data_IF_893888707673
#
_entry.id   IF_893888707673
#
_cell.length_a   1.000
_cell.length_b   1.000
_cell.length_c   1.000
_cell.angle_alpha   90.00
_cell.angle_beta   90.00
_cell.angle_gamma   90.00
#
_symmetry.space_group_name_H-M   'P 1'
#
loop_
_entity.id
_entity.type
_entity.pdbx_description
1 polymer ?
#
# COMPACT_ATOMS: atom_id res chain seq x y z
N UNK A 1 -23.30 1.46 -2.95
CA UNK A 1 -22.39 1.09 -4.06
C UNK A 1 -21.25 -0.09 -4.04
N UNK A 2 -20.92 -0.80 -4.53
CA UNK A 2 -19.90 -1.36 -4.70
C UNK A 2 -18.60 -1.02 -5.32
N UNK A 3 -17.97 -0.84 -3.99
CA UNK A 3 -16.77 0.15 -4.08
C UNK A 3 -15.81 -0.87 -4.63
N UNK A 4 -15.14 -0.76 -5.93
CA UNK A 4 -14.52 -1.96 -6.63
C UNK A 4 -13.51 -1.45 -6.23
N UNK A 5 -12.79 -1.95 -4.77
CA UNK A 5 -11.07 -1.56 -4.20
C UNK A 5 -10.51 -2.10 -5.65
N UNK A 6 -9.22 -1.89 -5.52
CA UNK A 6 -8.14 -1.87 -6.85
C UNK A 6 -7.36 -3.32 -5.95
N UNK A 7 -7.08 -4.27 -6.80
CA UNK A 7 -6.58 -5.60 -6.48
C UNK A 7 -5.18 -5.17 -5.74
N UNK A 8 -4.69 -5.58 -4.68
CA UNK A 8 -3.69 -5.47 -4.30
C UNK A 8 -2.44 -5.87 -5.35
N UNK A 9 -2.85 -7.20 -5.73
CA UNK A 9 -1.89 -7.59 -6.51
C UNK A 9 -1.64 -6.38 -7.52
N UNK A 10 -2.10 -5.45 -7.95
CA UNK A 10 -1.57 -4.88 -8.97
C UNK A 10 -0.55 -4.05 -9.21
N UNK A 11 -0.07 -3.83 -7.73
CA UNK A 11 1.31 -3.07 -7.43
C UNK A 11 2.72 -3.94 -7.10
N UNK A 12 1.96 -5.41 -7.46
CA UNK A 12 3.15 -5.94 -7.08
C UNK A 12 4.50 -6.27 -8.17
N UNK A 13 4.35 -5.34 -9.65
CA UNK A 13 5.07 -5.36 -10.66
C UNK A 13 6.60 -3.90 -10.72
N UNK A 14 5.43 -3.11 -9.85
CA UNK A 14 5.76 -1.29 -9.92
C UNK A 14 5.98 -1.03 -8.60
N UNK A 15 5.45 -1.60 -7.88
CA UNK A 15 4.85 -0.55 -6.25
C UNK A 15 5.55 -0.88 -5.13
N UNK A 16 6.45 -2.04 -5.14
CA UNK A 16 7.09 -2.88 -3.76
C UNK A 16 8.44 -3.00 -4.11
N UNK A 17 9.10 -2.90 -3.47
CA UNK A 17 11.04 -2.46 -2.86
C UNK A 17 10.87 -4.08 -2.47
N UNK A 18 11.44 -4.71 -2.51
CA UNK A 18 12.23 -6.39 -2.39
C UNK A 18 14.20 -5.76 -1.69
N UNK A 19 13.78 -5.83 -0.52
CA UNK A 19 15.25 -5.16 -0.07
C UNK A 19 15.66 -6.34 0.83
N UNK A 20 16.34 -7.53 0.44
CA UNK A 20 16.44 -8.89 1.16
C UNK A 20 17.77 -8.68 2.09
N UNK A 21 18.37 -7.29 2.45
CA UNK A 21 19.74 -6.91 2.92
C UNK A 21 18.70 -6.41 4.36
N UNK A 22 17.41 -6.00 4.53
CA UNK A 22 16.70 -5.26 5.57
C UNK A 22 16.06 -6.66 6.37
N UNK A 23 16.70 -7.27 7.46
CA UNK A 23 16.59 -8.62 7.80
C UNK A 23 15.23 -8.56 8.73
N UNK A 24 14.46 -7.00 9.00
CA UNK A 24 13.79 -6.73 9.63
C UNK A 24 12.52 -6.44 8.75
N UNK A 25 12.51 -5.44 7.49
CA UNK A 25 11.14 -5.24 6.47
C UNK A 25 11.72 -5.29 5.47
N UNK A 26 12.02 -6.78 4.70
CA UNK A 26 12.44 -6.69 3.80
C UNK A 26 11.41 -6.52 2.13
N UNK A 27 10.14 -6.38 2.89
CA UNK A 27 9.05 -6.06 1.84
C UNK A 27 8.57 -4.29 2.24
N UNK A 28 8.69 -3.34 0.97
CA UNK A 28 8.20 -2.07 1.56
C UNK A 28 6.91 -1.72 0.18
N UNK A 29 6.95 -0.90 0.10
CA UNK A 29 6.43 0.27 -1.24
C UNK A 29 7.62 1.32 -1.64
N UNK A 30 7.70 1.32 -2.96
CA UNK A 30 8.30 2.11 -3.39
C UNK A 30 8.19 3.62 -3.49
N UNK A 31 8.93 4.50 -3.22
CA UNK A 31 9.25 5.88 -2.58
C UNK A 31 8.09 6.67 -3.34
N UNK A 32 7.86 6.66 -4.68
CA UNK A 32 6.36 6.96 -5.59
C UNK A 32 5.38 6.37 -4.97
N UNK A 33 5.10 5.06 -4.78
CA UNK A 33 3.74 4.46 -4.01
C UNK A 33 3.58 4.81 -2.72
N UNK A 34 5.19 5.16 -1.69
CA UNK A 34 4.86 5.80 -0.48
C UNK A 34 4.20 7.53 -0.59
N UNK A 35 4.86 7.80 -1.52
CA UNK A 35 4.36 9.69 -1.59
C UNK A 35 2.76 9.20 -2.10
N UNK A 36 2.65 8.51 -3.27
CA UNK A 36 0.77 8.14 -3.61
C UNK A 36 0.33 8.05 -2.11
N UNK A 37 0.70 7.29 -1.70
CA UNK A 37 -0.03 6.76 0.18
C UNK A 37 -0.31 8.29 0.66
N UNK A 38 0.48 8.95 1.08
CA UNK A 38 0.44 9.92 1.61
C UNK A 38 -0.34 11.17 1.19
N UNK A 39 -0.52 11.40 -0.11
CA UNK A 39 -1.29 12.44 -1.02
C UNK A 39 -3.01 12.02 -0.29
N UNK A 40 -3.05 10.54 -0.57
CA UNK A 40 -4.49 9.75 -0.56
C UNK A 40 -4.96 9.86 0.85
N UNK A 41 -3.46 10.07 1.76
CA UNK A 41 -4.38 9.95 3.28
C UNK A 41 -4.65 11.24 3.79
N UNK A 42 -3.79 12.12 3.57
CA UNK A 42 -4.05 13.79 3.32
C UNK A 42 -5.49 13.89 2.94
N UNK A 43 -6.14 13.51 1.65
CA UNK A 43 -6.79 13.70 0.75
C UNK A 43 -8.14 13.40 1.81
N UNK A 44 -8.02 12.17 1.98
CA UNK A 44 -8.86 11.26 2.83
C UNK A 44 -9.23 12.28 4.56
N UNK A 45 -8.22 13.02 4.76
CA UNK A 45 -8.24 13.81 6.36
C UNK A 45 -9.26 14.90 6.10
N UNK A 46 -9.33 15.33 4.67
CA UNK A 46 -9.95 16.35 3.91
C UNK A 46 -11.39 15.75 3.41
N UNK A 47 -11.22 14.54 3.47
CA UNK A 47 -12.85 13.96 2.93
C UNK A 47 -12.98 15.25 1.05
N UNK A 48 -11.83 14.59 0.32
CA UNK A 48 -11.40 15.00 -0.99
C UNK A 48 -10.76 14.23 -1.45
N UNK A 49 -11.88 12.40 -1.30
CA UNK A 49 -11.31 11.21 -2.25
C UNK A 49 -12.57 11.15 -3.39
N UNK A 50 -12.23 11.05 -4.66
CA UNK A 50 -13.02 10.60 -5.48
C UNK A 50 -13.34 9.21 -5.76
N UNK A 51 -14.07 8.85 -5.75
CA UNK A 51 -14.40 7.02 -5.50
C UNK A 51 -13.37 6.43 -6.29
N UNK A 52 -12.43 6.69 -7.31
CA UNK A 52 -11.31 6.01 -7.74
C UNK A 52 -10.08 5.90 -6.68
N UNK A 53 -10.13 7.19 -5.89
CA UNK A 53 -9.36 6.96 -5.06
C UNK A 53 -9.19 6.59 -3.82
N UNK A 54 -10.30 6.68 -3.20
CA UNK A 54 -11.07 5.58 -2.35
C UNK A 54 -10.58 4.08 -2.75
N UNK A 55 -11.05 3.85 -3.64
CA UNK A 55 -10.53 2.16 -4.27
C UNK A 55 -9.14 1.88 -4.20
N UNK A 56 -8.22 3.05 -4.54
CA UNK A 56 -6.97 2.40 -4.54
C UNK A 56 -6.37 2.86 -3.19
N UNK A 57 -6.53 4.05 -2.24
CA UNK A 57 -6.49 4.17 -0.74
C UNK A 57 -6.70 2.92 0.07
N UNK A 58 -7.73 2.42 -0.57
CA UNK A 58 -7.92 1.02 0.38
C UNK A 58 -7.27 -0.15 -0.23
N UNK A 59 -6.73 -0.57 -1.77
CA UNK A 59 -5.98 -1.40 -2.08
C UNK A 59 -4.62 -1.35 -1.72
N UNK A 60 -4.20 -0.33 -1.07
CA UNK A 60 -2.89 0.44 -0.74
C UNK A 60 -2.94 0.14 0.81
N UNK A 61 -3.79 -0.05 1.33
CA UNK A 61 -3.94 -0.04 2.73
C UNK A 61 -3.90 -1.77 3.02
N UNK A 62 -4.43 -2.35 2.36
CA UNK A 62 -4.66 -3.85 2.25
C UNK A 62 -3.24 -4.11 1.92
N UNK A 63 -2.33 -4.12 0.91
CA UNK A 63 -1.27 -4.20 0.49
C UNK A 63 -0.47 -4.01 1.93
N UNK A 64 -0.17 -2.77 2.34
CA UNK A 64 0.68 -2.53 3.40
C UNK A 64 0.45 -3.54 4.96
N UNK A 65 -0.75 -4.04 4.90
CA UNK A 65 -1.25 -4.73 5.94
C UNK A 65 -0.69 -6.25 5.82
N UNK A 66 -0.97 -6.87 4.48
CA UNK A 66 -0.02 -7.68 3.97
C UNK A 66 1.21 -7.92 4.06
N UNK A 67 2.24 -6.74 3.92
CA UNK A 67 3.79 -6.67 4.13
C UNK A 67 4.19 -6.51 5.41
N UNK A 68 3.19 -5.90 6.51
CA UNK A 68 3.12 -5.84 8.00
C UNK A 68 3.60 -7.56 8.22
N UNK A 69 2.27 -8.39 7.92
CA UNK A 69 2.10 -9.65 8.00
C UNK A 69 3.13 -10.49 7.85
N UNK A 70 3.86 -10.29 6.27
CA UNK A 70 5.29 -11.24 5.65
C UNK A 70 6.33 -10.70 6.17
N UNK A 71 6.57 -9.36 6.65
CA UNK A 71 7.98 -8.75 7.66
C UNK A 71 7.61 -9.64 8.69
N UNK A 72 6.47 -9.88 9.71
CA UNK A 72 6.50 -9.69 11.10
C UNK A 72 7.14 -11.50 10.79
N UNK A 73 6.35 -11.82 10.08
CA UNK A 73 7.01 -13.68 9.48
C UNK A 73 7.98 -14.25 9.48
N UNK A 74 9.32 -13.18 8.62
CA UNK A 74 10.27 -13.31 8.33
C UNK A 74 11.36 -12.99 9.96
N UNK A 75 10.83 -11.99 10.86
CA UNK A 75 11.40 -11.59 11.60
C UNK A 75 11.44 -12.57 13.10
N UNK A 76 10.00 -13.70 12.65
CA UNK A 76 9.92 -14.30 13.80
C UNK A 76 10.88 -15.66 13.79
#
# INVERSE_FOLDING_TARGET
MNQVMRLPSSWLGTGIKLNLADQFKPFSFTDELLVRLEELLEKNKARLLTSEEEAELAGLLELDRIFSFINAKLVS
#
